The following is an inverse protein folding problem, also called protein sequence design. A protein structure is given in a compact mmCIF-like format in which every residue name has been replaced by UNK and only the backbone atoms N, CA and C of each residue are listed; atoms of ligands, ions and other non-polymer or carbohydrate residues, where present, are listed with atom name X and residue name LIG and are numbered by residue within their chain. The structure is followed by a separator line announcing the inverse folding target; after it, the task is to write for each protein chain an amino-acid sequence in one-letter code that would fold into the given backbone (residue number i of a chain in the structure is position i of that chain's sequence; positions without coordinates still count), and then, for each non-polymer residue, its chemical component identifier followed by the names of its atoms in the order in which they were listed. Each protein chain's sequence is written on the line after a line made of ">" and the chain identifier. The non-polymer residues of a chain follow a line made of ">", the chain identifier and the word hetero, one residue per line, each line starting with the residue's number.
data_IF_047366893958
#
_entry.id   IF_047366893958
#
_cell.length_a   1.000
_cell.length_b   1.000
_cell.length_c   1.000
_cell.angle_alpha   90.00
_cell.angle_beta   90.00
_cell.angle_gamma   90.00
#
_symmetry.space_group_name_H-M   'P 1'
#
loop_
_entity.id
_entity.type
_entity.pdbx_description
1 polymer ?
#
# COMPACT_ATOMS: atom_id res chain seq x y z
N UNK A 1 7.25 -8.11 -6.47
CA UNK A 1 7.08 -6.79 -5.84
C UNK A 1 7.15 -6.45 -4.65
N UNK A 2 7.48 -5.61 -3.93
CA UNK A 2 7.92 -5.22 -2.64
C UNK A 2 6.88 -4.58 -2.02
N UNK A 3 6.37 -4.98 -0.99
CA UNK A 3 5.11 -4.78 -0.04
C UNK A 3 6.33 -3.86 1.30
N UNK A 4 5.50 -3.12 1.79
CA UNK A 4 6.03 -2.73 2.96
C UNK A 4 5.72 -3.37 4.10
N UNK A 5 6.27 -3.61 4.97
CA UNK A 5 5.99 -4.43 6.61
C UNK A 5 4.80 -3.81 6.95
N UNK A 6 4.18 -2.43 6.51
CA UNK A 6 3.08 -1.89 7.18
C UNK A 6 2.26 -1.68 5.96
N UNK A 7 1.08 -1.92 5.39
CA UNK A 7 0.12 -1.90 4.18
C UNK A 7 -1.45 -1.34 4.50
N UNK A 8 -1.66 -0.11 4.24
CA UNK A 8 -2.80 0.55 3.92
C UNK A 8 -3.65 0.17 2.99
N UNK A 9 -5.16 -0.53 3.58
CA UNK A 9 -6.31 -1.19 2.82
C UNK A 9 -7.34 -0.99 2.85
N UNK A 10 -8.03 -0.88 1.66
CA UNK A 10 -9.32 -0.72 1.59
C UNK A 10 -10.25 -2.18 2.61
N UNK A 11 -11.02 -2.10 3.37
CA UNK A 11 -12.21 -3.34 3.10
C UNK A 11 -12.22 -4.60 2.21
N UNK A 12 -12.12 -4.07 0.63
CA UNK A 12 -11.87 -4.90 -0.19
C UNK A 12 -10.91 -5.89 -0.52
N UNK A 13 -9.75 -4.89 -0.73
CA UNK A 13 -8.62 -5.42 -0.76
C UNK A 13 -7.99 -5.97 0.69
N UNK A 14 -8.50 -5.79 1.99
CA UNK A 14 -8.74 -6.74 3.17
C UNK A 14 -8.51 -7.89 2.87
N UNK A 15 -9.93 -8.28 2.24
CA UNK A 15 -11.08 -9.31 2.03
C UNK A 15 -10.22 -10.29 1.12
N UNK A 16 -9.52 -9.75 0.30
CA UNK A 16 -8.76 -10.78 -1.22
C UNK A 16 -7.19 -9.99 -0.73
N UNK A 17 -6.53 -9.96 0.14
CA UNK A 17 -5.31 -9.35 0.39
C UNK A 17 -4.54 -10.28 -0.31
N UNK A 18 -4.26 -12.36 0.27
CA UNK A 18 -3.81 -12.99 -0.35
C UNK A 18 -3.63 -12.77 -1.52
N UNK A 19 -5.04 -13.24 -2.44
CA UNK A 19 -5.45 -13.48 -3.36
C UNK A 19 -4.50 -12.36 -4.32
N UNK A 20 -4.61 -10.83 -4.13
CA UNK A 20 -4.43 -9.87 -4.60
C UNK A 20 -2.27 -9.83 -4.91
N UNK A 21 -1.47 -10.41 -3.29
CA UNK A 21 -0.66 -10.58 -2.87
C UNK A 21 -0.28 -11.52 -4.00
N UNK A 22 -0.65 -12.88 -4.12
CA UNK A 22 -0.01 -14.19 -4.82
C UNK A 22 -0.31 -13.54 -6.49
N UNK A 23 -1.31 -12.77 -6.93
CA UNK A 23 -1.29 -12.36 -8.30
C UNK A 23 0.04 -11.31 -8.77
N UNK A 24 -0.24 -10.70 -7.47
CA UNK A 24 1.17 -9.75 -8.02
C UNK A 24 2.56 -10.18 -8.15
N UNK A 25 2.98 -11.05 -7.47
CA UNK A 25 3.97 -11.26 -7.21
C UNK A 25 4.39 -12.66 -8.17
N UNK A 26 2.93 -13.18 -8.59
CA UNK A 26 3.53 -13.81 -10.04
C UNK A 26 2.84 -13.69 -11.26
N UNK A 27 2.50 -12.03 -11.07
CA UNK A 27 2.43 -11.27 -12.15
C UNK A 27 1.41 -11.79 -13.07
N UNK A 28 0.37 -11.84 -12.41
CA UNK A 28 -0.68 -12.71 -13.84
C UNK A 28 -1.13 -11.17 -14.35
N UNK A 29 -1.70 -11.04 -15.41
CA UNK A 29 -2.08 -10.54 -16.22
C UNK A 29 -3.81 -10.43 -16.49
N UNK A 30 -4.15 -11.39 -15.76
CA UNK A 30 -5.47 -11.50 -15.39
C UNK A 30 -5.57 -11.69 -13.97
N UNK A 31 -6.40 -10.52 -13.27
CA UNK A 31 -6.65 -10.27 -12.35
C UNK A 31 -8.14 -10.10 -12.47
N UNK A 32 -9.08 -10.59 -11.98
CA UNK A 32 -10.60 -10.59 -12.15
C UNK A 32 -11.31 -9.44 -11.59
N UNK A 33 -10.72 -8.54 -10.80
CA UNK A 33 -11.35 -7.62 -10.51
C UNK A 33 -10.19 -6.19 -10.29
N UNK A 34 -10.36 -5.28 -11.17
CA UNK A 34 -9.02 -4.40 -11.06
C UNK A 34 -8.96 -3.89 -9.67
N UNK A 35 -8.13 -3.08 -9.54
CA UNK A 35 -7.58 -2.58 -8.13
C UNK A 35 -6.35 -1.53 -8.75
N UNK A 36 -6.49 -0.50 -7.42
CA UNK A 36 -5.62 0.44 -7.47
C UNK A 36 -4.29 0.38 -6.41
N UNK A 37 -2.86 0.20 -6.88
CA UNK A 37 -1.66 0.35 -6.02
C UNK A 37 -1.30 1.45 -5.17
N UNK A 38 -1.21 2.06 -3.90
CA UNK A 38 -0.26 3.16 -3.72
C UNK A 38 0.90 2.78 -3.61
N UNK A 39 2.50 3.20 -4.18
CA UNK A 39 3.58 2.97 -4.21
C UNK A 39 4.01 4.21 -3.65
N UNK A 40 4.80 4.20 -2.52
CA UNK A 40 5.69 5.11 -2.47
C UNK A 40 7.24 5.49 -3.29
N UNK A 41 7.48 6.89 -3.50
CA UNK A 41 8.81 7.12 -4.38
C UNK A 41 10.01 7.23 -3.52
N UNK A 42 11.12 6.29 -3.27
CA UNK A 42 12.04 5.90 -2.41
C UNK A 42 13.14 7.73 -2.73
N UNK A 43 12.94 7.62 -4.06
CA UNK A 43 13.36 9.26 -4.22
C UNK A 43 12.75 10.41 -3.78
N UNK A 44 11.69 10.46 -4.10
CA UNK A 44 10.65 11.82 -3.58
C UNK A 44 10.48 11.87 -2.42
N UNK A 45 10.51 10.62 -1.90
CA UNK A 45 8.94 10.58 -0.72
C UNK A 45 7.72 10.22 -1.01
N UNK A 46 7.36 10.54 -1.71
CA UNK A 46 6.00 10.85 -2.28
C UNK A 46 4.94 9.86 -2.53
N UNK A 47 3.74 9.96 -1.94
CA UNK A 47 3.36 8.69 -2.87
C UNK A 47 2.31 9.10 -3.88
N UNK A 48 2.72 7.93 -4.83
CA UNK A 48 1.89 8.02 -5.95
C UNK A 48 1.25 6.95 -5.89
N UNK A 49 -0.33 7.15 -6.37
CA UNK A 49 -1.24 5.83 -7.01
C UNK A 49 -1.66 5.56 -8.28
N UNK A 50 -1.79 4.59 -8.65
CA UNK A 50 -1.78 4.18 -10.03
C UNK A 50 -2.89 2.52 -10.25
N UNK A 51 -3.43 2.04 -11.30
CA UNK A 51 -3.79 0.86 -11.57
C UNK A 51 -2.45 -0.10 -11.62
N UNK A 52 -3.05 -1.17 -10.98
CA UNK A 52 -2.15 -2.60 -10.81
C UNK A 52 -1.36 -2.75 -12.23
N UNK A 53 -1.91 -2.90 -13.13
CA UNK A 53 -1.46 -2.61 -14.19
C UNK A 53 0.07 -2.51 -14.71
N UNK A 54 0.18 -1.12 -14.38
CA UNK A 54 0.83 -0.19 -14.82
C UNK A 54 2.33 -0.71 -13.97
N UNK A 55 2.33 -1.51 -12.98
CA UNK A 55 3.23 -2.19 -12.04
C UNK A 55 3.81 -3.68 -13.10
N UNK A 56 3.12 -3.60 -14.43
CA UNK A 56 3.77 -5.20 -15.12
C UNK A 56 4.52 -4.57 -16.09
N UNK A 57 4.77 -3.28 -16.02
CA UNK A 57 5.62 -2.32 -17.32
C UNK A 57 7.03 -2.78 -17.17
N UNK A 58 7.69 -2.65 -17.92
CA UNK A 58 9.34 -3.34 -17.90
C UNK A 58 10.09 -2.34 -16.83
N UNK A 59 9.63 -1.36 -16.79
CA UNK A 59 10.56 -0.27 -15.78
C UNK A 59 10.11 -0.86 -14.44
N UNK A 60 8.79 -1.54 -14.21
CA UNK A 60 8.52 -2.10 -12.61
C UNK A 60 9.58 -3.59 -12.62
N UNK A 61 9.88 -4.07 -13.63
CA UNK A 61 10.51 -5.45 -13.41
C UNK A 61 12.12 -5.17 -12.74
N UNK A 62 12.50 -4.25 -13.53
CA UNK A 62 14.04 -3.93 -12.66
C UNK A 62 13.96 -3.22 -12.03
N UNK A 63 13.49 -2.58 -11.19
CA UNK A 63 12.96 -1.53 -10.51
C UNK A 63 11.45 -1.69 -9.54
N UNK A 64 11.57 -2.85 -8.69
CA UNK A 64 10.29 -2.83 -8.11
C UNK A 64 10.15 -1.91 -7.04
N UNK A 65 8.10 -1.24 -7.40
CA UNK A 65 8.63 0.17 -6.36
C UNK A 65 8.02 -0.71 -4.59
N UNK A 66 8.11 0.11 -4.03
CA UNK A 66 7.62 0.22 -2.64
C UNK A 66 5.76 0.11 -2.23
N UNK A 67 5.24 -1.13 -2.43
CA UNK A 67 4.06 -0.95 -2.10
C UNK A 67 3.46 -0.58 -0.57
N UNK A 68 2.79 0.61 -0.80
CA UNK A 68 2.32 0.90 0.80
C UNK A 68 0.82 0.96 1.37
N UNK A 69 0.05 1.02 0.20
CA UNK A 69 -1.24 0.77 -0.03
C UNK A 69 -2.24 -0.24 -1.24
N UNK A 70 -3.23 -0.72 -0.66
CA UNK A 70 -3.83 -1.29 -2.07
C UNK A 70 -5.61 -0.70 -1.96
N UNK A 71 -6.26 -0.37 -2.85
CA UNK A 71 -7.77 0.17 -3.17
C UNK A 71 -8.21 -0.54 -4.06
N UNK A 72 -9.43 -1.06 -3.80
CA UNK A 72 -10.53 -1.41 -5.07
C UNK A 72 -10.41 -0.55 -6.52
N UNK A 73 -10.68 1.09 -5.99
CA UNK A 73 -10.91 1.60 -7.32
C UNK A 73 -10.33 2.43 -7.02
N UNK A 74 -10.31 4.35 -8.00
CA UNK A 74 -9.59 5.23 -7.90
C UNK A 74 -9.95 6.36 -6.23
N UNK A 75 -11.40 6.43 -6.16
CA UNK A 75 -12.07 7.32 -4.57
C UNK A 75 -11.85 6.32 -3.96
N UNK A 76 -11.48 5.03 -3.49
CA UNK A 76 -10.73 4.21 -2.28
C UNK A 76 -9.20 4.95 -2.20
N UNK A 77 -8.42 4.87 -3.90
CA UNK A 77 -7.12 5.04 -3.64
C UNK A 77 -6.75 6.36 -2.82
N UNK A 78 -7.69 7.66 -3.26
CA UNK A 78 -7.43 8.80 -3.08
C UNK A 78 -7.95 9.11 -1.40
N UNK A 79 -8.76 8.34 -0.93
CA UNK A 79 -8.99 8.36 0.90
C UNK A 79 -8.09 7.81 1.52
N UNK A 80 -7.84 6.31 0.94
CA UNK A 80 -6.78 6.13 1.83
C UNK A 80 -5.13 6.90 1.99
N UNK A 81 -4.86 7.60 0.55
CA UNK A 81 -3.84 8.39 0.14
C UNK A 81 -4.07 9.83 1.56
N UNK A 82 -5.07 9.74 1.46
CA UNK A 82 -5.55 11.31 2.62
C UNK A 82 -5.43 10.91 3.88
N UNK A 83 -5.94 9.58 4.18
CA UNK A 83 -5.18 9.36 5.48
C UNK A 83 -3.93 8.71 6.02
N UNK A 84 -3.16 8.07 5.17
CA UNK A 84 -1.61 7.69 4.72
C UNK A 84 -1.22 9.14 5.59
N UNK A 85 -1.47 10.39 4.49
CA UNK A 85 -1.07 11.87 4.80
C UNK A 85 -1.40 12.50 6.05
N UNK A 86 -2.23 12.33 6.58
CA UNK A 86 -2.76 12.10 7.79
C UNK A 86 -2.34 11.88 9.18
N UNK A 87 -1.82 10.80 9.05
CA UNK A 87 -1.46 10.07 9.73
C UNK A 87 0.35 10.33 9.96
N UNK A 88 1.32 10.45 8.61
CA UNK A 88 2.33 10.66 8.62
C UNK A 88 2.25 12.33 9.27
N UNK A 89 1.48 13.26 9.25
CA UNK A 89 1.39 14.84 10.00
C UNK A 89 1.35 14.51 11.46
N UNK A 90 0.24 13.66 11.53
CA UNK A 90 -0.08 13.35 12.85
C UNK A 90 1.18 12.96 14.16
N UNK A 91 1.76 12.15 13.18
CA UNK A 91 3.10 11.32 14.03
C UNK A 91 4.32 12.20 13.79
N UNK A 92 4.69 12.87 12.80
CA UNK A 92 6.18 12.92 12.56
C UNK A 92 5.98 14.62 12.14
N UNK A 93 4.92 15.17 12.25
CA UNK A 93 4.71 16.89 12.06
C UNK A 93 5.32 17.16 10.27
N UNK A 94 5.79 16.41 9.17
CA UNK A 94 5.77 16.69 8.07
C UNK A 94 5.56 16.02 6.99
N UNK A 95 5.36 15.40 5.38
CA UNK A 95 5.12 15.06 4.81
C UNK A 95 6.27 13.73 4.56
N UNK A 96 7.23 13.46 5.65
CA UNK A 96 8.30 12.29 5.43
C UNK A 96 7.38 11.54 5.48
N UNK A 97 7.09 10.45 4.85
CA UNK A 97 6.68 8.74 4.63
C UNK A 97 7.33 8.29 4.86
N UNK A 98 8.30 8.04 4.81
CA UNK A 98 10.34 7.48 5.06
C UNK A 98 10.16 7.25 6.31
N UNK A 99 10.26 8.23 6.85
CA UNK A 99 10.23 8.93 8.86
C UNK A 99 8.69 8.47 9.25
N UNK A 100 7.84 8.43 8.43
CA UNK A 100 6.71 8.02 9.01
C UNK A 100 6.67 6.36 9.03
N UNK A 101 6.92 5.91 8.16
CA UNK A 101 6.99 4.05 7.96
C UNK A 101 8.16 3.52 9.16
N UNK A 102 9.21 4.34 9.84
CA UNK A 102 10.03 3.99 10.28
C UNK A 102 9.66 4.32 11.88
N UNK A 103 8.68 5.30 11.44
CA UNK A 103 8.42 5.38 13.09
C UNK A 103 6.99 4.34 13.55
N UNK A 104 6.82 3.48 13.23
CA UNK A 104 5.86 2.20 13.55
C UNK A 104 6.76 1.79 14.39
N UNK A 105 5.92 1.09 14.73
CA UNK A 105 6.52 -0.40 15.98
C UNK A 105 7.04 -1.35 15.09
N UNK A 106 8.07 -1.96 16.09
CA UNK A 106 8.63 -2.82 14.99
C UNK A 106 7.78 -3.92 15.14
N UNK A 107 7.67 -5.03 14.00
CA UNK A 107 6.62 -6.08 14.20
C UNK A 107 7.67 -7.31 14.65
N UNK A 108 7.16 -7.95 15.68
CA UNK A 108 7.45 -8.96 16.56
C UNK A 108 7.55 -9.89 15.80
N UNK A 109 8.61 -11.05 16.05
CA UNK A 109 8.97 -12.45 15.38
C UNK A 109 8.06 -13.36 15.61
N UNK A 110 7.64 -13.65 14.11
CA UNK A 110 5.92 -14.24 14.00
C UNK A 110 5.01 -13.70 13.76
N UNK A 111 4.73 -12.26 13.52
CA UNK A 111 3.72 -12.06 12.82
C UNK A 111 3.44 -12.17 11.42
N UNK A 112 2.43 -12.37 11.08
CA UNK A 112 1.96 -12.32 9.43
C UNK A 112 2.20 -10.76 8.64
N UNK A 113 3.08 -11.37 7.66
CA UNK A 113 3.66 -10.26 6.76
C UNK A 113 2.71 -10.15 5.57
N UNK A 114 2.14 -9.05 5.25
CA UNK A 114 2.40 -7.31 5.84
C UNK A 114 1.61 -6.96 6.82
N UNK A 115 1.80 -6.06 8.13
CA UNK A 115 0.82 -6.17 8.98
C UNK A 115 -0.43 -4.86 7.86
N UNK A 116 -1.90 -5.23 7.90
CA UNK A 116 -2.41 -4.55 7.32
C UNK A 116 -3.55 -3.30 8.37
N UNK A 117 -3.27 -2.36 7.79
CA UNK A 117 -3.94 -0.74 8.83
C UNK A 117 -4.96 -0.76 7.98
N UNK A 118 -6.33 -1.18 8.33
CA UNK A 118 -7.93 -1.37 7.36
C UNK A 118 -8.54 0.45 7.94
N UNK A 119 -9.23 0.85 6.96
CA UNK A 119 -9.54 1.86 6.50
C UNK A 119 -11.40 1.27 6.81
N UNK A 120 -11.66 1.67 7.53
CA UNK A 120 -13.53 0.94 7.70
C UNK A 120 -14.38 2.53 7.94
N UNK A 121 -15.22 2.83 7.48
CA UNK A 121 -15.98 4.01 7.49
C UNK A 121 -15.25 5.30 8.66
N UNK A 122 -13.96 5.68 7.98
CA UNK A 122 -13.24 6.75 8.48
C UNK A 122 -12.54 6.70 9.81
N UNK A 123 -12.30 5.54 10.54
CA UNK A 123 -11.95 5.07 11.25
C UNK A 123 -11.10 3.38 11.12
N UNK A 124 -9.81 3.90 11.73
CA UNK A 124 -8.35 2.91 11.35
C UNK A 124 -8.91 1.51 12.69
N UNK A 125 -8.68 0.89 12.30
CA UNK A 125 -8.32 -0.42 12.91
C UNK A 125 -7.04 -1.36 12.62
N UNK A 126 -6.30 -1.65 13.70
CA UNK A 126 -5.03 -2.18 14.06
C UNK A 126 -4.91 -3.62 14.33
#
# INVERSE_FOLDING_TARGET
>A
MNFSDYIYVDDYCFSKFDEIKENMEKRKKIITDPFFVIILNEYTSKLEFCDWMFLLQRHYKNNPPLIVGLAKDYDSAEELTCHMIENCLIKVGNLDYIAYLASLPEIEEGCELPKMLKISGGKMYA
#
